data_IF_862743541318
#
_entry.id   IF_862743541318
#
_cell.length_a   1.000
_cell.length_b   1.000
_cell.length_c   1.000
_cell.angle_alpha   90.00
_cell.angle_beta   90.00
_cell.angle_gamma   90.00
#
_symmetry.space_group_name_H-M   'P 1'
#
loop_
_entity.id
_entity.type
_entity.pdbx_description
1 polymer ?
#
# COMPACT_ATOMS: atom_id res chain seq x y z
N UNK A 1 55.96 -47.49 -2.18
CA UNK A 1 55.46 -46.73 -2.80
C UNK A 1 53.93 -46.44 -1.89
N UNK A 2 54.33 -44.96 -1.27
CA UNK A 2 52.81 -44.72 -1.15
C UNK A 2 52.29 -43.40 -1.58
N UNK A 3 50.71 -43.68 -2.16
CA UNK A 3 50.55 -42.56 -2.92
C UNK A 3 49.32 -41.89 -1.96
N UNK A 4 49.30 -40.59 -1.53
CA UNK A 4 47.89 -40.22 -0.53
C UNK A 4 46.97 -39.83 -1.51
N UNK A 5 45.81 -40.30 -1.57
CA UNK A 5 44.74 -39.67 -1.96
C UNK A 5 44.29 -38.37 -1.25
N UNK A 6 44.50 -37.29 -2.26
CA UNK A 6 43.92 -35.80 -1.92
C UNK A 6 42.43 -36.01 -2.35
N UNK A 7 41.25 -35.87 -1.61
CA UNK A 7 40.10 -35.52 -1.68
C UNK A 7 40.20 -33.92 -1.88
N UNK A 8 39.57 -33.42 -3.26
CA UNK A 8 39.18 -32.38 -2.73
C UNK A 8 37.94 -31.78 -2.46
N UNK A 9 37.61 -30.87 -1.68
CA UNK A 9 36.32 -30.90 -0.81
C UNK A 9 35.88 -29.79 -1.67
N UNK A 10 35.00 -29.84 -3.03
CA UNK A 10 34.56 -28.46 -3.70
C UNK A 10 33.63 -28.00 -3.16
N UNK A 11 33.65 -26.56 -2.03
CA UNK A 11 32.42 -26.19 -1.35
C UNK A 11 31.14 -25.59 -2.48
N UNK A 12 30.14 -26.19 -2.30
CA UNK A 12 28.91 -25.23 -3.36
C UNK A 12 28.39 -24.24 -2.48
N UNK A 13 29.31 -23.25 -2.83
CA UNK A 13 28.47 -21.64 -2.50
C UNK A 13 27.31 -21.72 -3.19
N UNK A 14 25.80 -22.18 -2.23
CA UNK A 14 25.19 -22.05 -2.87
C UNK A 14 24.23 -20.40 -2.95
N UNK A 15 24.68 -19.54 -3.37
CA UNK A 15 24.28 -18.50 -3.73
C UNK A 15 22.79 -18.40 -3.66
N UNK A 16 22.06 -18.36 -3.09
CA UNK A 16 20.36 -18.25 -2.39
C UNK A 16 19.89 -16.92 -3.95
N UNK A 17 19.12 -16.89 -4.90
CA UNK A 17 18.73 -16.17 -5.25
C UNK A 17 18.53 -14.74 -4.79
N UNK A 18 19.10 -13.67 -5.40
CA UNK A 18 17.97 -12.70 -4.46
C UNK A 18 17.26 -12.63 -5.66
N UNK A 19 15.99 -11.92 -4.60
CA UNK A 19 14.74 -11.71 -5.37
C UNK A 19 14.52 -10.18 -5.22
N UNK A 20 14.68 -9.71 -6.64
CA UNK A 20 15.17 -8.16 -6.64
C UNK A 20 13.63 -8.29 -7.12
N UNK A 21 13.18 -6.99 -7.09
CA UNK A 21 12.17 -5.99 -8.35
C UNK A 21 12.40 -5.19 -9.15
N UNK A 22 11.61 -5.00 -9.85
CA UNK A 22 11.06 -3.50 -10.63
C UNK A 22 9.79 -3.03 -10.92
N UNK A 23 10.56 -1.85 -11.03
CA UNK A 23 9.29 -1.01 -10.95
C UNK A 23 9.11 -0.35 -12.28
N UNK A 24 8.30 -0.48 -13.58
CA UNK A 24 7.69 -0.13 -14.36
C UNK A 24 6.52 1.00 -14.41
N UNK A 25 7.02 1.99 -15.00
CA UNK A 25 5.99 3.15 -15.33
C UNK A 25 4.80 2.56 -16.66
N UNK A 26 3.57 2.06 -15.95
CA UNK A 26 2.65 1.97 -17.04
C UNK A 26 1.59 2.92 -17.16
N UNK A 27 0.92 3.35 -18.63
CA UNK A 27 -0.23 3.92 -18.54
C UNK A 27 -1.48 2.92 -18.73
N UNK A 28 -2.63 3.43 -18.34
CA UNK A 28 -3.81 2.81 -18.47
C UNK A 28 -4.95 3.37 -18.70
N UNK A 29 -5.87 3.21 -20.03
CA UNK A 29 -6.88 3.86 -20.20
C UNK A 29 -8.50 3.68 -19.33
N UNK A 30 -8.66 5.05 -18.65
CA UNK A 30 -9.78 4.94 -18.03
C UNK A 30 -10.96 5.43 -18.57
N UNK A 31 -12.27 4.48 -18.85
CA UNK A 31 -13.45 4.69 -19.22
C UNK A 31 -13.85 5.97 -18.19
N UNK A 32 -13.78 5.91 -17.43
CA UNK A 32 -14.45 6.53 -15.76
C UNK A 32 -13.64 7.76 -16.08
N UNK A 33 -12.48 8.04 -16.76
CA UNK A 33 -12.20 9.68 -16.29
C UNK A 33 -11.91 9.86 -17.85
N UNK A 34 -12.37 9.12 -18.91
CA UNK A 34 -12.22 9.29 -20.15
C UNK A 34 -10.94 10.04 -20.60
N UNK A 35 -9.38 9.30 -19.79
CA UNK A 35 -8.66 9.50 -20.20
C UNK A 35 -7.35 8.55 -19.49
N UNK A 36 -6.19 8.96 -19.88
CA UNK A 36 -5.13 8.30 -19.71
C UNK A 36 -4.61 8.25 -18.08
N UNK A 37 -4.50 7.06 -17.35
CA UNK A 37 -4.39 6.92 -15.72
C UNK A 37 -2.71 6.12 -15.36
N UNK A 38 -2.01 7.38 -15.33
CA UNK A 38 -0.89 6.99 -14.94
C UNK A 38 -0.30 6.24 -13.73
N UNK A 39 0.42 4.93 -13.64
CA UNK A 39 0.38 3.93 -12.96
C UNK A 39 2.28 3.52 -12.70
N UNK A 40 2.74 3.42 -11.49
CA UNK A 40 4.17 2.54 -11.59
C UNK A 40 3.68 1.28 -10.39
N UNK A 41 4.38 0.37 -11.25
CA UNK A 41 3.72 -1.13 -10.87
C UNK A 41 5.18 -1.88 -10.39
N UNK A 42 5.57 -2.57 -9.19
CA UNK A 42 6.55 -2.89 -8.93
C UNK A 42 6.17 -4.55 -8.79
N UNK A 43 7.32 -5.20 -9.58
CA UNK A 43 6.97 -6.20 -10.09
C UNK A 43 7.88 -7.13 -9.03
N UNK A 44 7.58 -8.15 -8.05
CA UNK A 44 8.49 -9.13 -7.93
C UNK A 44 9.56 -10.17 -8.91
N UNK A 45 10.88 -10.66 -8.70
CA UNK A 45 11.56 -11.47 -9.84
C UNK A 45 11.03 -12.67 -9.21
N UNK A 46 11.03 -13.77 -9.92
CA UNK A 46 10.65 -14.79 -10.08
C UNK A 46 9.31 -15.21 -11.09
N UNK A 47 9.31 -17.03 -11.05
CA UNK A 47 7.77 -17.62 -11.48
C UNK A 47 6.79 -17.12 -10.47
N UNK A 48 5.49 -16.26 -11.37
CA UNK A 48 4.46 -16.26 -10.05
C UNK A 48 3.73 -17.58 -9.86
N UNK A 49 3.22 -17.61 -8.80
CA UNK A 49 2.22 -18.94 -7.91
C UNK A 49 1.39 -19.11 -9.12
N UNK A 50 0.70 -20.38 -8.85
CA UNK A 50 -0.04 -21.18 -9.72
C UNK A 50 -1.43 -20.12 -10.37
N UNK A 51 -1.84 -19.55 -8.94
CA UNK A 51 -3.05 -18.63 -8.52
C UNK A 51 -2.38 -17.31 -8.88
N UNK A 52 -1.90 -16.64 -9.61
CA UNK A 52 -1.15 -15.48 -9.49
C UNK A 52 -0.62 -14.81 -8.24
N UNK A 53 0.18 -13.49 -8.70
CA UNK A 53 0.83 -12.92 -7.47
C UNK A 53 -0.64 -12.03 -6.21
N UNK A 54 -0.29 -12.39 -5.16
CA UNK A 54 -0.77 -10.67 -4.88
C UNK A 54 -0.61 -9.55 -5.05
N UNK A 55 -1.64 -9.19 -4.61
CA UNK A 55 -1.62 -7.14 -5.69
C UNK A 55 -2.08 -5.96 -3.95
N UNK A 56 -1.22 -5.47 -4.08
CA UNK A 56 -1.45 -4.11 -2.99
C UNK A 56 -1.18 -3.04 -4.25
N UNK A 57 -2.83 -2.33 -3.93
CA UNK A 57 -2.99 -1.13 -3.97
C UNK A 57 -2.38 -0.39 -2.87
N UNK A 58 -1.20 1.05 -3.42
CA UNK A 58 -0.81 1.62 -2.34
C UNK A 58 -0.54 2.94 -3.10
N UNK A 59 -1.70 3.99 -1.98
CA UNK A 59 -2.12 4.94 -2.79
C UNK A 59 -1.33 6.35 -2.11
N UNK A 60 -1.11 7.42 -3.28
CA UNK A 60 -0.48 8.47 -2.50
C UNK A 60 -0.80 9.50 -1.61
N UNK A 61 -0.58 10.65 -0.94
CA UNK A 61 -1.46 11.12 -0.21
C UNK A 61 -1.77 12.57 -1.06
N UNK A 62 -2.02 13.78 -0.24
CA UNK A 62 -2.21 14.88 -1.49
C UNK A 62 -0.87 15.69 -1.77
N UNK A 63 -1.18 16.08 -3.25
CA UNK A 63 0.31 16.59 -3.86
C UNK A 63 1.10 15.21 -4.41
N UNK A 64 0.91 14.18 -4.31
CA UNK A 64 1.56 13.28 -4.74
C UNK A 64 0.92 12.75 -6.19
N UNK A 65 1.53 11.29 -6.20
CA UNK A 65 1.28 10.93 -7.73
C UNK A 65 1.80 9.13 -8.03
N UNK A 66 2.04 8.93 -9.07
CA UNK A 66 1.83 7.62 -8.91
C UNK A 66 3.76 6.97 -8.60
N UNK A 67 4.76 8.47 -8.08
CA UNK A 67 5.75 8.26 -8.27
C UNK A 67 6.26 8.30 -7.04
N UNK A 68 5.62 8.98 -5.95
CA UNK A 68 5.69 9.21 -4.73
C UNK A 68 6.20 8.28 -3.69
N UNK A 69 5.82 7.24 -4.14
CA UNK A 69 6.19 5.73 -3.25
C UNK A 69 7.93 4.93 -3.66
N UNK A 70 7.64 5.27 -5.11
CA UNK A 70 9.22 5.25 -5.48
C UNK A 70 10.21 6.11 -5.24
N UNK A 71 10.12 7.37 -5.05
CA UNK A 71 11.00 8.62 -5.12
C UNK A 71 11.03 9.25 -3.87
N UNK A 72 9.97 8.92 -2.74
CA UNK A 72 10.25 9.35 -1.28
C UNK A 72 10.18 8.22 -0.50
N UNK A 73 8.99 7.18 -0.63
CA UNK A 73 8.64 6.12 -0.06
C UNK A 73 10.02 4.91 -0.02
N UNK A 74 11.01 5.38 -0.69
CA UNK A 74 11.92 4.16 -1.54
C UNK A 74 11.55 2.56 -1.36
N UNK A 75 10.33 2.30 -1.70
CA UNK A 75 9.65 1.31 -1.88
C UNK A 75 9.81 -0.04 -2.52
N UNK A 76 11.06 0.07 -3.69
CA UNK A 76 11.77 -0.83 -4.12
C UNK A 76 12.45 -1.58 -3.11
N UNK A 77 13.64 -1.01 -2.83
CA UNK A 77 14.53 -1.48 -1.51
C UNK A 77 13.39 -2.11 -0.61
N UNK A 78 12.54 -1.15 0.21
CA UNK A 78 12.09 -1.59 1.17
C UNK A 78 11.00 -3.30 0.70
N UNK A 79 10.59 -2.95 -0.31
CA UNK A 79 9.97 -4.74 -0.53
C UNK A 79 11.18 -5.88 -1.08
N UNK A 80 11.96 -5.03 -1.55
CA UNK A 80 13.28 -6.56 -1.89
C UNK A 80 13.93 -6.74 -1.37
N UNK A 81 14.16 -5.84 0.15
CA UNK A 81 14.82 -6.38 1.81
C UNK A 81 13.60 -7.27 2.77
N UNK A 82 12.50 -7.02 2.51
CA UNK A 82 11.74 -7.63 3.02
C UNK A 82 11.37 -9.28 2.13
N UNK A 83 11.13 -9.50 1.34
CA UNK A 83 11.00 -10.52 0.35
C UNK A 83 12.11 -11.27 0.25
N UNK A 84 13.39 -10.22 0.22
CA UNK A 84 14.74 -11.50 0.32
C UNK A 84 14.87 -11.80 1.99
N UNK A 85 14.57 -11.27 2.93
CA UNK A 85 14.10 -11.73 4.16
C UNK A 85 13.50 -12.63 4.26
N UNK A 86 12.30 -13.24 3.16
CA UNK A 86 11.26 -13.78 3.76
C UNK A 86 10.31 -13.36 4.59
N UNK A 87 10.49 -11.99 5.26
CA UNK A 87 9.29 -11.39 6.32
C UNK A 87 7.97 -11.08 5.40
N UNK A 88 8.00 -11.23 4.08
CA UNK A 88 6.88 -11.14 3.23
C UNK A 88 7.20 -12.31 2.11
N UNK A 89 6.12 -12.47 1.88
CA UNK A 89 6.27 -13.12 0.32
C UNK A 89 5.92 -12.36 -1.23
N UNK A 90 6.45 -12.57 -2.03
CA UNK A 90 6.53 -11.75 -3.45
C UNK A 90 5.04 -11.47 -3.40
N UNK A 91 4.84 -10.24 -4.16
CA UNK A 91 3.68 -9.77 -4.26
C UNK A 91 3.68 -8.43 -5.43
N UNK A 92 3.03 -8.19 -5.76
CA UNK A 92 2.77 -6.94 -6.95
C UNK A 92 2.46 -5.87 -6.21
N UNK A 93 2.62 -4.75 -6.33
CA UNK A 93 2.44 -3.46 -6.32
C UNK A 93 1.75 -2.39 -6.87
N UNK A 94 0.82 -1.71 -6.99
CA UNK A 94 0.00 -0.83 -8.26
C UNK A 94 -0.16 0.37 -7.06
N UNK A 95 0.85 1.47 -8.05
CA UNK A 95 0.87 2.74 -7.29
C UNK A 95 0.18 3.46 -8.43
N UNK A 96 -1.10 4.25 -8.39
CA UNK A 96 -1.72 4.91 -9.10
C UNK A 96 -1.71 6.74 -9.28
N UNK A 97 -1.58 7.24 -9.93
CA UNK A 97 -2.09 8.59 -10.28
C UNK A 97 -3.32 9.31 -9.99
N UNK A 98 -3.70 10.08 -9.17
CA UNK A 98 -5.38 10.10 -8.08
C UNK A 98 -5.16 11.70 -8.49
N UNK A 99 -4.39 12.43 -8.91
CA UNK A 99 -3.79 14.03 -8.24
C UNK A 99 -4.74 14.31 -6.90
N UNK A 100 -5.89 15.15 -6.69
CA UNK A 100 -5.82 15.09 -5.05
C UNK A 100 -7.65 14.89 -4.81
N UNK A 101 -8.18 13.70 -6.27
CA UNK A 101 -9.56 13.29 -5.93
C UNK A 101 -9.85 13.07 -4.79
N UNK A 102 -9.28 12.74 -4.00
CA UNK A 102 -9.55 12.04 -2.03
C UNK A 102 -9.97 10.29 -2.78
N UNK A 103 -9.69 10.05 -4.05
CA UNK A 103 -10.27 8.36 -4.42
C UNK A 103 -11.82 8.49 -4.31
N UNK A 104 -12.25 9.68 -4.86
CA UNK A 104 -13.68 9.51 -4.88
C UNK A 104 -14.03 9.95 -6.07
N UNK A 105 -15.74 9.78 -6.65
CA UNK A 105 -16.11 10.36 -7.63
C UNK A 105 -16.72 11.37 -7.48
N UNK A 106 -16.00 12.44 -8.38
CA UNK A 106 -16.54 13.73 -8.18
C UNK A 106 -16.25 14.25 -9.24
N UNK A 107 -17.39 15.54 -9.75
CA UNK A 107 -17.00 16.69 -10.00
C UNK A 107 -16.20 17.94 -9.96
N UNK A 108 -15.60 17.56 -8.51
CA UNK A 108 -15.42 19.34 -8.02
C UNK A 108 -14.13 18.61 -7.16
N UNK A 109 -14.08 17.73 -6.03
CA UNK A 109 -12.90 17.10 -5.24
C UNK A 109 -11.67 16.71 -6.11
N UNK A 110 -10.79 17.82 -6.07
CA UNK A 110 -9.46 17.56 -7.10
C UNK A 110 -9.58 17.64 -8.80
N UNK A 111 -10.70 17.89 -8.71
CA UNK A 111 -11.19 17.97 -10.49
C UNK A 111 -11.99 16.95 -10.88
N UNK A 112 -12.75 17.39 -11.74
CA UNK A 112 -14.13 16.66 -12.49
C UNK A 112 -13.44 15.33 -12.75
N UNK A 113 -13.72 14.08 -11.86
CA UNK A 113 -13.60 12.95 -12.55
C UNK A 113 -14.09 11.85 -11.56
N UNK A 114 -13.99 10.21 -12.20
CA UNK A 114 -14.72 9.18 -11.51
C UNK A 114 -13.64 8.07 -10.80
N UNK A 115 -13.25 8.55 -10.03
CA UNK A 115 -11.37 8.36 -9.64
C UNK A 115 -11.86 6.99 -8.88
N UNK A 116 -12.98 6.91 -8.12
CA UNK A 116 -13.05 5.85 -7.34
C UNK A 116 -13.70 4.66 -8.32
N UNK A 117 -14.49 4.98 -9.08
CA UNK A 117 -14.91 3.94 -10.56
C UNK A 117 -13.67 3.90 -11.56
N UNK A 118 -12.78 4.29 -11.78
CA UNK A 118 -11.07 4.44 -12.12
C UNK A 118 -10.41 3.30 -11.31
N UNK A 119 -10.17 3.19 -10.87
CA UNK A 119 -9.88 2.66 -9.62
C UNK A 119 -10.16 0.82 -9.35
N UNK A 120 -11.60 0.94 -8.80
CA UNK A 120 -12.27 -0.11 -8.91
C UNK A 120 -12.65 -1.39 -9.82
N UNK A 121 -12.64 -0.58 -10.66
CA UNK A 121 -12.75 -1.18 -11.85
C UNK A 121 -12.32 -1.36 -13.19
N UNK A 122 -12.03 0.43 -13.49
CA UNK A 122 -11.01 -0.22 -14.95
C UNK A 122 -9.58 -0.34 -14.71
N UNK A 123 -9.02 0.23 -13.97
CA UNK A 123 -7.67 -0.24 -13.59
C UNK A 123 -7.58 -1.30 -13.25
N UNK A 124 -8.13 -2.07 -11.81
CA UNK A 124 -8.30 -3.22 -11.56
C UNK A 124 -8.36 -4.71 -12.81
N UNK A 125 -9.60 -4.19 -13.54
CA UNK A 125 -9.70 -5.02 -14.60
C UNK A 125 -8.64 -5.40 -15.49
N UNK A 126 -8.17 -4.21 -15.63
CA UNK A 126 -6.35 -3.93 -16.81
C UNK A 126 -5.50 -4.73 -15.92
N UNK A 127 -5.27 -4.63 -14.55
CA UNK A 127 -3.92 -5.13 -14.17
C UNK A 127 -4.21 -6.63 -14.02
N UNK A 128 -5.59 -7.18 -13.10
CA UNK A 128 -5.88 -8.36 -13.19
C UNK A 128 -5.81 -9.36 -15.52
N UNK A 129 -5.74 -8.28 -16.65
CA UNK A 129 -5.92 -8.81 -17.71
C UNK A 129 -4.54 -8.64 -17.90
N UNK A 130 -4.07 -8.20 -17.35
CA UNK A 130 -2.27 -7.87 -18.06
C UNK A 130 -0.99 -8.75 -17.36
N UNK A 131 -1.37 -9.08 -15.88
CA UNK A 131 -0.49 -9.18 -15.25
C UNK A 131 -0.71 -11.08 -14.18
N UNK A 132 -0.21 -11.94 -14.13
CA UNK A 132 -0.45 -12.76 -13.48
C UNK A 132 -0.48 -12.53 -11.70
N UNK A 133 -2.06 -11.97 -11.52
CA UNK A 133 -2.39 -11.86 -10.33
C UNK A 133 -3.53 -12.81 -9.75
N UNK A 134 -3.49 -12.34 -8.23
CA UNK A 134 -4.74 -13.53 -7.68
C UNK A 134 -6.23 -12.34 -7.74
N UNK A 135 -6.85 -12.66 -8.55
CA UNK A 135 -8.34 -11.94 -8.46
C UNK A 135 -9.26 -11.96 -7.25
N UNK A 136 -8.95 -13.12 -6.38
CA UNK A 136 -10.34 -13.01 -5.38
C UNK A 136 -9.72 -11.81 -4.38
N UNK A 137 -11.29 -11.64 -3.62
CA UNK A 137 -10.85 -10.61 -2.55
C UNK A 137 -9.54 -11.06 -1.79
N UNK A 138 -9.56 -12.39 -1.09
CA UNK A 138 -7.87 -12.22 -0.16
C UNK A 138 -6.54 -12.26 -1.35
N UNK A 139 -6.28 -12.35 -2.16
CA UNK A 139 -5.53 -11.91 -3.00
C UNK A 139 -5.19 -10.32 -2.99
N UNK A 140 -5.76 -9.73 -2.49
CA UNK A 140 -5.91 -8.14 -3.02
C UNK A 140 -5.95 -7.29 -1.46
N UNK A 141 -5.24 -6.34 -1.54
CA UNK A 141 -5.01 -5.48 -0.45
C UNK A 141 -5.12 -4.23 -0.60
N UNK A 142 -5.05 -2.74 0.16
CA UNK A 142 -5.23 -1.57 -0.13
C UNK A 142 -4.52 -1.41 0.47
N UNK A 143 -3.07 -0.28 0.63
CA UNK A 143 -3.07 0.99 1.50
C UNK A 143 -2.70 2.20 0.76
N UNK A 144 -2.64 3.42 2.19
CA UNK A 144 -2.53 4.98 1.68
C UNK A 144 -1.61 5.85 2.72
N UNK A 145 -1.33 6.95 2.29
CA UNK A 145 -0.36 7.61 2.93
C UNK A 145 -1.48 8.86 3.19
N UNK A 146 -2.01 9.67 4.11
CA UNK A 146 -3.14 10.58 4.41
C UNK A 146 -4.02 10.60 3.25
N UNK A 147 -4.06 11.24 2.50
CA UNK A 147 -5.46 11.18 1.63
C UNK A 147 -5.50 9.94 1.24
N UNK A 148 -4.64 9.26 0.72
CA UNK A 148 -4.44 7.84 0.58
C UNK A 148 -4.99 7.01 1.39
N UNK A 149 -4.55 7.27 3.01
CA UNK A 149 -5.13 6.52 4.06
C UNK A 149 -6.34 6.99 4.24
N UNK A 150 -7.15 7.53 3.67
CA UNK A 150 -8.70 8.10 3.90
C UNK A 150 -8.75 7.27 2.83
N UNK A 151 -8.79 7.33 1.59
CA UNK A 151 -9.01 6.43 0.38
C UNK A 151 -8.81 5.06 0.44
N UNK A 152 -7.92 4.39 1.32
CA UNK A 152 -7.87 3.18 1.78
C UNK A 152 -8.84 2.35 2.30
N UNK A 153 -8.98 3.67 3.02
CA UNK A 153 -10.53 2.55 4.02
C UNK A 153 -11.91 3.05 2.99
N UNK A 154 -11.60 4.29 2.58
CA UNK A 154 -13.23 4.62 1.54
C UNK A 154 -13.37 3.15 0.66
N UNK A 155 -12.43 2.80 0.02
CA UNK A 155 -12.62 2.01 -1.21
C UNK A 155 -12.61 0.67 -0.50
N UNK A 156 -12.26 0.45 0.37
CA UNK A 156 -12.17 -1.32 1.40
C UNK A 156 -13.20 -0.95 1.82
N UNK A 157 -14.28 -0.41 2.32
CA UNK A 157 -15.78 -0.33 3.31
C UNK A 157 -16.61 -0.09 2.21
N UNK A 158 -16.58 0.46 1.15
CA UNK A 158 -17.33 0.65 -0.11
C UNK A 158 -17.59 0.18 -1.08
N UNK A 159 -16.25 -0.86 -0.81
CA UNK A 159 -16.18 -2.28 -2.10
C UNK A 159 -15.87 -3.50 -1.17
N UNK A 160 -16.66 -4.36 -0.54
CA UNK A 160 -16.02 -4.85 0.30
C UNK A 160 -15.94 -6.60 0.10
N UNK A 161 -16.10 -6.64 -1.57
CA UNK A 161 -16.02 -7.84 -1.99
C UNK A 161 -14.54 -7.58 -2.27
N UNK A 162 -14.04 -6.68 -2.71
CA UNK A 162 -12.50 -6.30 -3.62
C UNK A 162 -11.27 -6.65 -2.77
N UNK A 163 -11.52 -6.08 -1.43
CA UNK A 163 -9.79 -6.30 -0.91
C UNK A 163 -10.29 -7.26 0.68
N UNK A 164 -9.09 -7.89 0.90
CA UNK A 164 -9.00 -8.60 1.79
C UNK A 164 -8.46 -8.01 2.75
N UNK A 165 -7.58 -6.87 2.73
CA UNK A 165 -6.87 -6.45 4.13
C UNK A 165 -6.67 -4.67 3.62
N UNK A 166 -6.90 -4.03 4.83
CA UNK A 166 -6.71 -2.45 4.58
C UNK A 166 -5.97 -2.18 5.64
N UNK A 167 -4.76 -0.77 5.14
CA UNK A 167 -4.18 0.16 6.02
C UNK A 167 -4.52 1.13 6.20
N UNK A 168 -4.53 2.37 6.75
CA UNK A 168 -4.45 3.34 6.46
C UNK A 168 -3.25 3.91 7.37
N UNK A 169 -2.39 4.68 7.06
CA UNK A 169 -1.12 5.51 6.92
C UNK A 169 -1.40 6.79 7.40
N UNK A 170 -1.64 7.45 8.65
CA UNK A 170 -2.12 8.42 8.74
C UNK A 170 -3.03 9.02 8.10
N UNK A 171 -4.31 8.19 7.98
CA UNK A 171 -5.13 8.88 7.35
C UNK A 171 -6.13 10.19 7.59
N UNK A 172 -6.13 11.07 6.49
CA UNK A 172 -7.18 11.86 6.58
C UNK A 172 -8.12 11.64 7.10
N UNK A 173 -8.99 11.37 7.74
CA UNK A 173 -9.90 10.92 8.48
C UNK A 173 -10.41 12.06 9.11
N UNK A 174 -11.82 12.93 9.12
CA UNK A 174 -12.39 13.85 9.73
C UNK A 174 -13.95 13.02 9.79
N UNK A 175 -13.78 13.58 10.92
CA UNK A 175 -15.28 12.96 11.56
C UNK A 175 -16.38 14.10 11.33
N UNK A 176 -17.23 13.66 10.31
CA UNK A 176 -18.52 14.44 10.58
C UNK A 176 -19.25 14.68 11.38
N UNK A 177 -18.77 15.14 12.48
CA UNK A 177 -19.79 15.12 13.78
C UNK A 177 -20.19 16.51 13.14
N UNK A 178 -22.12 16.50 13.09
CA UNK A 178 -22.60 17.77 13.57
C UNK A 178 -22.15 18.45 14.53
N UNK A 179 -21.88 19.56 13.90
CA UNK A 179 -21.30 20.71 15.24
C UNK A 179 -22.36 20.63 16.47
N UNK A 180 -23.56 20.61 16.00
CA UNK A 180 -24.73 20.09 17.10
C UNK A 180 -23.90 18.91 17.97
N UNK A 181 -23.83 17.55 17.75
CA UNK A 181 -23.40 16.63 18.65
C UNK A 181 -21.79 16.45 18.92
N UNK A 182 -21.32 17.82 19.00
CA UNK A 182 -20.16 17.78 20.30
C UNK A 182 -19.98 18.12 21.39
N UNK A 183 -21.34 18.89 21.39
CA UNK A 183 -22.05 19.87 23.03
C UNK A 183 -20.77 20.52 23.32
N UNK A 184 -20.05 21.30 22.43
CA UNK A 184 -19.17 22.33 22.07
C UNK A 184 -19.59 23.92 22.00
N UNK A 185 -19.24 25.11 22.78
CA UNK A 185 -19.66 26.32 21.98
C UNK A 185 -18.89 26.91 20.72
N UNK A 186 -19.21 27.53 20.19
CA UNK A 186 -18.01 28.03 18.66
C UNK A 186 -17.34 28.09 19.59
N UNK A 187 -16.46 29.16 20.45
CA UNK A 187 -15.36 29.09 21.11
C UNK A 187 -14.34 27.91 21.24
N UNK A 188 -14.90 27.12 21.75
CA UNK A 188 -14.59 25.67 21.96
C UNK A 188 -14.05 24.69 20.85
N UNK A 189 -15.05 25.15 19.77
CA UNK A 189 -15.02 24.18 18.42
C UNK A 189 -13.85 25.13 17.59
N UNK A 190 -13.81 26.94 17.61
CA UNK A 190 -12.13 27.38 17.35
C UNK A 190 -11.19 26.49 18.29
N UNK A 191 -11.37 26.71 19.91
CA UNK A 191 -10.32 26.15 20.34
C UNK A 191 -9.85 24.77 19.78
N UNK A 192 -10.56 23.70 18.98
CA UNK A 192 -10.12 22.23 18.80
C UNK A 192 -9.23 22.72 17.42
N UNK A 193 -10.24 23.99 16.32
CA UNK A 193 -9.11 23.95 15.31
C UNK A 193 -8.25 24.42 15.81
N UNK A 194 -7.81 25.54 16.66
CA UNK A 194 -6.68 26.13 16.89
C UNK A 194 -5.68 24.86 17.71
N UNK A 195 -6.01 24.00 18.52
CA UNK A 195 -5.76 23.28 19.61
C UNK A 195 -4.43 22.99 19.21
N UNK A 196 -3.54 22.64 19.47
CA UNK A 196 -2.16 22.14 19.60
C UNK A 196 -2.72 20.12 19.78
N UNK A 197 -3.36 19.69 19.83
CA UNK A 197 -3.93 18.39 19.49
C UNK A 197 -3.92 18.07 18.00
N UNK A 198 -3.17 18.43 17.30
CA UNK A 198 -2.51 17.80 16.11
C UNK A 198 -0.94 17.86 16.62
N UNK A 199 -0.87 17.45 18.74
CA UNK A 199 -0.09 17.07 19.00
C UNK A 199 0.08 16.20 20.55
N UNK A 200 0.37 15.28 20.69
CA UNK A 200 0.63 14.46 21.80
C UNK A 200 -0.45 13.96 22.74
N UNK A 201 -0.79 12.57 22.39
CA UNK A 201 -1.90 11.86 23.37
C UNK A 201 -1.31 11.95 24.30
N UNK A 202 -1.59 11.61 26.22
CA UNK A 202 -1.37 11.60 27.29
C UNK A 202 -0.57 10.15 26.92
N UNK A 203 0.23 9.46 27.99
CA UNK A 203 0.75 7.77 27.74
C UNK A 203 -0.02 7.20 28.63
N UNK A 204 -1.13 7.36 29.79
CA UNK A 204 -1.51 6.83 30.34
C UNK A 204 -3.20 5.82 29.41
N UNK A 205 -3.66 6.85 28.27
CA UNK A 205 -4.73 6.47 27.31
C UNK A 205 -4.54 5.86 26.52
N UNK A 206 -2.84 5.15 26.52
CA UNK A 206 -2.14 3.97 25.32
C UNK A 206 -2.88 2.85 26.19
N UNK A 207 -3.22 2.45 25.67
CA UNK A 207 -3.38 0.49 26.07
C UNK A 207 -2.11 0.13 25.03
N UNK A 208 -1.30 0.08 25.83
CA UNK A 208 -0.19 -0.76 25.30
C UNK A 208 -0.28 -2.29 25.57
N UNK A 209 -0.99 -2.82 24.08
CA UNK A 209 -1.22 -4.22 23.85
C UNK A 209 -1.26 -4.57 22.05
N UNK A 210 0.26 -4.81 22.11
CA UNK A 210 0.26 -5.45 20.79
C UNK A 210 -0.44 -6.79 20.83
N UNK A 211 -1.25 -7.40 19.94
CA UNK A 211 -1.28 -8.13 19.63
C UNK A 211 -0.10 -9.08 18.66
N UNK A 212 1.02 -9.14 19.17
CA UNK A 212 2.45 -9.62 18.29
C UNK A 212 2.08 -11.55 18.22
N UNK A 213 2.85 -11.51 17.12
CA UNK A 213 2.86 -13.03 16.76
C UNK A 213 3.82 -13.64 17.86
N UNK A 214 4.01 -14.87 18.14
CA UNK A 214 4.97 -15.78 18.78
C UNK A 214 6.03 -15.42 18.43
N UNK A 215 7.26 -15.07 19.37
CA UNK A 215 8.45 -14.54 19.21
C UNK A 215 9.23 -16.11 18.64
N UNK A 216 9.28 -16.06 17.15
CA UNK A 216 10.86 -16.21 16.65
C UNK A 216 11.13 -15.16 16.11
N UNK A 217 12.92 -15.77 15.97
CA UNK A 217 13.76 -14.59 15.52
C UNK A 217 13.84 -12.98 14.61
N UNK A 218 12.63 -13.15 13.66
CA UNK A 218 12.58 -12.16 12.82
C UNK A 218 11.61 -10.46 12.69
N UNK A 219 11.68 -10.09 14.27
CA UNK A 219 11.25 -8.41 14.37
C UNK A 219 12.55 -8.10 14.37
N UNK A 220 13.18 -8.08 14.02
CA UNK A 220 14.14 -6.51 14.31
C UNK A 220 14.37 -5.52 13.70
N UNK A 221 13.88 -4.69 14.42
CA UNK A 221 13.98 -3.10 14.35
C UNK A 221 13.57 -1.93 13.29
N UNK A 222 12.32 -2.10 12.90
CA UNK A 222 11.52 -1.06 12.64
C UNK A 222 10.31 -0.87 12.93
N UNK A 223 10.08 -0.02 13.67
CA UNK A 223 9.16 1.31 14.05
C UNK A 223 10.00 2.69 14.95
#
# INVERSE_FOLDING_TARGET
MYRKNLAAFCLFITCTPAFAGQIEDATFHSAALNAPLPVNIYRPDGAPPENGWPVLYLLHGHDGDQNSWRDLGNIEKTLDTLIAAGAIRPLVVVMPSVKNSWYVDSAAVGGPGDYETALTGDLRDQIEKTLPVRKDRQGRAIAGLSMGGFGALHLAYGHEDLYGAVASLSGAIWQNVPASDLDKTPAELKLIQDSAFFHRVDRTTVTSGIVLPSTGDHFSGAF
#
